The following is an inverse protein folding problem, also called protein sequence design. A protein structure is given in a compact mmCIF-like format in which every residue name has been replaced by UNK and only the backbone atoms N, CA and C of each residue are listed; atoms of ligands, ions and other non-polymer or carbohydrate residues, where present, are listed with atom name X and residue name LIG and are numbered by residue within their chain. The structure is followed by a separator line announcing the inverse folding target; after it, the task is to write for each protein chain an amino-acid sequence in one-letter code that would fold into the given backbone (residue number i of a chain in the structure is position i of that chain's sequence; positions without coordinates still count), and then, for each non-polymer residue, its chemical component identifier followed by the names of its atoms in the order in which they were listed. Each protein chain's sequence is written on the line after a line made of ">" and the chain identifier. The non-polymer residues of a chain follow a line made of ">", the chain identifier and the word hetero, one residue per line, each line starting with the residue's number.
data_IF_810125461871
#
_entry.id   IF_810125461871
#
_cell.length_a   1.000
_cell.length_b   1.000
_cell.length_c   1.000
_cell.angle_alpha   90.00
_cell.angle_beta   90.00
_cell.angle_gamma   90.00
#
_symmetry.space_group_name_H-M   'P 1'
#
loop_
_entity.id
_entity.type
_entity.pdbx_description
1 polymer ?
#
# COMPACT_ATOMS: atom_id res chain seq x y z
N UNK A 1 8.55 3.31 9.10
CA UNK A 1 8.74 2.51 7.84
C UNK A 1 9.64 3.14 6.58
N UNK A 2 9.70 4.74 7.04
CA UNK A 2 10.06 5.58 5.64
C UNK A 2 11.53 4.90 5.07
N UNK A 3 12.24 4.94 5.64
CA UNK A 3 13.44 4.28 5.37
C UNK A 3 13.48 2.88 4.43
N UNK A 4 12.56 2.02 4.42
CA UNK A 4 12.16 1.16 3.48
C UNK A 4 11.85 1.48 2.45
N UNK A 5 10.79 2.46 2.30
CA UNK A 5 10.39 3.04 0.83
C UNK A 5 11.55 4.30 0.43
N UNK A 6 12.58 4.89 1.09
CA UNK A 6 13.43 5.33 0.14
C UNK A 6 14.06 4.41 0.18
N UNK A 7 14.53 3.50 0.37
CA UNK A 7 15.78 2.50 0.04
C UNK A 7 14.98 1.77 -1.22
N UNK A 8 13.70 1.81 -1.61
CA UNK A 8 13.11 1.35 -2.60
C UNK A 8 13.30 2.40 -4.10
N UNK A 9 12.70 3.42 -3.44
CA UNK A 9 12.64 4.42 -4.59
C UNK A 9 14.14 4.54 -4.77
N UNK A 10 15.61 4.67 -4.27
CA UNK A 10 16.65 4.48 -4.13
C UNK A 10 17.04 3.03 -5.31
N UNK A 11 16.24 2.15 -5.36
CA UNK A 11 16.28 0.21 -6.46
C UNK A 11 17.16 -0.15 -5.63
N UNK A 12 17.46 -0.04 -3.93
CA UNK A 12 18.02 -1.09 -3.10
C UNK A 12 17.48 -2.23 -2.85
N UNK A 13 16.02 -2.01 -2.71
CA UNK A 13 15.21 -3.32 -2.66
C UNK A 13 13.83 -2.97 -3.56
N UNK A 14 13.30 -4.34 -3.32
CA UNK A 14 12.40 -4.40 -4.39
C UNK A 14 11.12 -4.48 -3.48
N UNK A 15 10.40 -4.18 -4.00
CA UNK A 15 9.06 -3.95 -2.85
C UNK A 15 7.85 -4.28 -3.84
N UNK A 16 7.28 -5.57 -3.59
CA UNK A 16 5.71 -5.98 -4.00
C UNK A 16 4.84 -5.06 -3.51
N UNK A 17 3.66 -4.85 -4.23
CA UNK A 17 2.42 -3.96 -3.89
C UNK A 17 1.95 -4.41 -2.98
N UNK A 18 1.72 -5.29 -2.11
CA UNK A 18 1.14 -5.82 -0.47
C UNK A 18 2.13 -4.71 0.31
N UNK A 19 3.62 -5.04 0.52
CA UNK A 19 4.44 -4.84 1.29
C UNK A 19 5.10 -2.93 1.19
N UNK A 20 4.89 -2.88 0.23
CA UNK A 20 4.14 -1.38 0.00
C UNK A 20 3.24 -0.24 0.22
N UNK A 21 2.31 -0.90 0.16
CA UNK A 21 0.71 -0.47 0.83
C UNK A 21 1.04 -0.16 2.07
N UNK A 22 2.04 -1.19 2.91
CA UNK A 22 1.91 -1.54 4.18
C UNK A 22 2.81 -0.56 5.03
N UNK A 23 4.06 -0.42 4.04
CA UNK A 23 4.91 0.40 4.66
C UNK A 23 4.51 1.86 4.43
N UNK A 24 3.51 2.24 3.28
CA UNK A 24 2.91 3.67 3.05
C UNK A 24 2.16 4.07 4.04
N UNK A 25 1.59 2.93 4.64
CA UNK A 25 0.60 3.09 5.73
C UNK A 25 1.25 3.20 7.03
N UNK A 26 1.81 2.28 7.58
CA UNK A 26 2.97 2.65 8.84
C UNK A 26 3.67 3.74 8.63
N UNK A 27 4.21 4.41 7.47
CA UNK A 27 4.73 5.74 7.09
C UNK A 27 4.28 6.94 7.58
N UNK A 28 2.67 6.95 7.86
CA UNK A 28 1.99 7.90 8.28
C UNK A 28 2.11 7.70 9.84
N UNK A 29 2.34 7.45 10.61
CA UNK A 29 2.24 7.32 11.80
C UNK A 29 3.78 7.41 12.72
N UNK A 30 4.05 7.84 13.75
CA UNK A 30 5.60 8.58 14.66
C UNK A 30 5.43 7.78 15.64
N UNK A 31 4.64 6.60 16.17
CA UNK A 31 4.72 6.13 17.44
C UNK A 31 4.13 4.82 16.85
N UNK A 32 4.38 3.42 17.71
CA UNK A 32 3.51 2.28 17.51
C UNK A 32 2.20 2.55 18.33
N UNK A 33 1.64 3.30 19.25
CA UNK A 33 1.00 3.48 19.68
C UNK A 33 -0.03 3.98 18.63
N UNK A 34 0.13 4.84 18.15
CA UNK A 34 -0.76 5.78 16.77
C UNK A 34 -0.96 4.53 15.76
N UNK A 35 -0.14 3.72 15.57
CA UNK A 35 -0.13 2.68 14.12
C UNK A 35 -1.22 1.63 14.43
N UNK A 36 -1.28 1.16 16.15
CA UNK A 36 -2.08 0.36 16.50
C UNK A 36 -3.76 1.02 16.55
N UNK A 37 -3.33 2.06 17.48
CA UNK A 37 -5.28 2.60 17.84
C UNK A 37 -5.66 2.98 15.69
N UNK A 38 -4.95 3.22 15.06
CA UNK A 38 -5.39 3.46 13.61
C UNK A 38 -5.51 2.04 13.40
N UNK A 39 -5.06 0.33 13.50
CA UNK A 39 -5.21 -0.43 12.93
C UNK A 39 -6.69 -1.20 13.47
N UNK A 40 -6.53 -0.91 15.10
CA UNK A 40 -8.01 -1.27 15.79
C UNK A 40 -9.16 -0.58 14.94
N UNK A 41 -9.26 0.46 14.74
CA UNK A 41 -10.63 1.45 14.20
C UNK A 41 -10.63 0.71 12.91
N UNK A 42 -10.38 -0.21 12.32
CA UNK A 42 -10.67 -0.57 11.10
C UNK A 42 -11.13 -2.11 10.95
N UNK A 43 -11.90 -2.28 10.74
CA UNK A 43 -12.54 -3.99 10.62
C UNK A 43 -11.37 -5.14 9.54
N UNK A 44 -11.15 -5.84 10.31
CA UNK A 44 -10.40 -7.14 10.01
C UNK A 44 -11.58 -7.58 8.77
N UNK A 45 -10.94 -7.33 7.23
CA UNK A 45 -11.49 -7.66 6.35
C UNK A 45 -10.46 -8.27 4.97
N UNK A 46 -10.65 -9.37 4.36
CA UNK A 46 -10.29 -9.65 2.84
C UNK A 46 -9.71 -8.57 2.00
N UNK A 47 -8.57 -8.48 1.93
CA UNK A 47 -8.45 -7.28 0.86
C UNK A 47 -7.89 -8.25 -0.29
N UNK A 48 -8.95 -8.12 -1.22
CA UNK A 48 -8.37 -8.89 -2.51
C UNK A 48 -8.44 -7.82 -3.80
N UNK A 49 -7.36 -7.75 -4.37
CA UNK A 49 -6.72 -6.68 -5.58
C UNK A 49 -7.00 -7.39 -6.83
N UNK A 50 -7.82 -6.09 -7.62
CA UNK A 50 -8.71 -6.30 -8.58
C UNK A 50 -7.56 -5.18 -9.73
N UNK A 51 -8.07 -5.87 -10.57
CA UNK A 51 -7.67 -5.31 -12.26
C UNK A 51 -8.44 -4.25 -12.25
N UNK A 52 -8.96 -3.28 -12.67
CA UNK A 52 -9.70 -2.04 -13.29
C UNK A 52 -8.82 -1.48 -14.28
N UNK A 53 -10.17 -1.14 -15.18
CA UNK A 53 -9.61 -0.18 -16.28
C UNK A 53 -9.87 1.25 -16.00
N UNK A 54 -8.97 1.98 -15.87
CA UNK A 54 -9.48 4.15 -15.89
C UNK A 54 -8.43 4.73 -16.57
N UNK A 55 -8.84 5.35 -16.95
CA UNK A 55 -8.71 6.18 -18.56
C UNK A 55 -8.12 5.50 -19.58
N UNK A 56 -8.39 3.91 -19.87
CA UNK A 56 -7.75 3.12 -20.65
C UNK A 56 -6.53 3.11 -20.69
N UNK A 57 -6.03 2.91 -19.15
CA UNK A 57 -5.01 2.15 -18.47
C UNK A 57 -5.89 1.51 -17.41
N UNK A 58 -4.75 0.03 -17.42
CA UNK A 58 -5.02 -0.87 -16.53
C UNK A 58 -4.75 -0.65 -14.94
N UNK A 59 -5.45 -0.90 -13.96
CA UNK A 59 -4.59 -0.29 -12.78
C UNK A 59 -4.95 -1.34 -11.73
N UNK A 60 -4.15 -1.76 -10.64
CA UNK A 60 -4.31 -2.66 -9.59
C UNK A 60 -5.03 -1.94 -8.54
N UNK A 61 -6.25 -2.59 -7.99
CA UNK A 61 -7.06 -1.06 -6.83
C UNK A 61 -6.92 -2.29 -5.61
N UNK A 62 -7.09 -1.68 -4.68
CA UNK A 62 -7.86 -2.57 -2.94
C UNK A 62 -8.66 -1.22 -2.51
N UNK A 63 -9.81 -1.86 -1.62
CA UNK A 63 -10.76 -1.67 -0.98
C UNK A 63 -10.27 0.10 -0.38
N UNK A 64 -10.85 1.24 -0.47
CA UNK A 64 -10.81 2.29 -0.76
C UNK A 64 -10.82 2.78 0.86
N UNK A 65 -11.26 2.03 1.51
CA UNK A 65 -12.20 2.08 2.99
C UNK A 65 -11.39 1.14 3.66
N UNK A 66 -9.91 0.23 3.53
CA UNK A 66 -9.31 -0.37 4.34
C UNK A 66 -8.25 -0.22 5.15
N UNK A 67 -8.09 1.44 5.31
CA UNK A 67 -6.97 1.90 5.73
C UNK A 67 -5.63 2.38 5.53
N UNK A 68 -5.73 2.45 4.14
CA UNK A 68 -4.71 2.68 3.33
C UNK A 68 -4.23 4.04 2.49
N UNK A 69 -3.42 4.82 2.50
CA UNK A 69 -3.32 6.54 1.93
C UNK A 69 -3.11 5.73 0.51
N UNK A 70 -2.49 5.09 -0.01
CA UNK A 70 -3.05 4.95 -1.26
C UNK A 70 -3.15 3.04 -2.04
N UNK A 71 -4.56 3.25 -2.71
CA UNK A 71 -5.06 1.99 -2.93
C UNK A 71 -5.18 1.80 -4.14
N UNK A 72 -4.24 2.04 -5.08
CA UNK A 72 -4.58 2.07 -6.78
C UNK A 72 -2.99 2.34 -6.84
N UNK A 73 -2.46 1.34 -8.07
CA UNK A 73 -1.43 1.62 -9.14
C UNK A 73 -1.26 0.92 -10.18
N UNK A 74 -0.86 1.70 -11.46
CA UNK A 74 -0.80 1.54 -12.63
C UNK A 74 -0.30 0.15 -12.96
N UNK A 75 -1.05 -1.05 -13.53
CA UNK A 75 -0.46 -2.68 -13.37
C UNK A 75 0.79 -2.50 -13.83
N UNK A 76 1.35 -1.44 -14.64
CA UNK A 76 2.61 -1.64 -15.59
C UNK A 76 3.84 -1.19 -14.15
N UNK A 77 3.21 -0.57 -13.49
CA UNK A 77 4.15 -0.62 -12.18
C UNK A 77 3.98 -1.01 -11.11
N UNK A 78 3.06 -2.01 -11.02
CA UNK A 78 3.16 -2.77 -9.77
C UNK A 78 4.32 -4.05 -9.53
N UNK A 79 5.20 -3.68 -9.40
CA UNK A 79 6.11 -5.03 -9.07
C UNK A 79 5.19 -6.48 -8.98
N UNK A 80 5.30 -7.41 -9.03
CA UNK A 80 5.18 -8.79 -8.46
C UNK A 80 6.10 -9.29 -7.88
N UNK A 81 5.83 -10.53 -8.00
CA UNK A 81 6.58 -11.95 -6.89
C UNK A 81 7.13 -13.18 -8.14
#
# INVERSE_FOLDING_TARGET
>A
AQGALDAAERGEIKLIFPTRRNLERLALFASFDEAKAQAEAIPVRTIMPQVVEHNGQPWLTILSDAGYPVTAELLENVARG
#
